data_IF_591079782805
#
_entry.id   IF_591079782805
#
_cell.length_a   1.000
_cell.length_b   1.000
_cell.length_c   1.000
_cell.angle_alpha   90.00
_cell.angle_beta   90.00
_cell.angle_gamma   90.00
#
_symmetry.space_group_name_H-M   'P 1'
#
loop_
_entity.id
_entity.type
_entity.pdbx_description
1 polymer ?
#
# COMPACT_ATOMS: atom_id res chain seq x y z
N UNK A 1 0.99 6.34 -4.16
CA UNK A 1 1.16 7.07 -2.81
C UNK A 1 1.03 8.83 -3.34
N UNK A 2 0.07 9.47 -3.33
CA UNK A 2 0.31 11.18 -3.18
C UNK A 2 0.17 11.21 -1.94
N UNK A 3 1.29 12.40 -1.65
CA UNK A 3 1.65 13.29 -0.81
C UNK A 3 1.17 14.22 -0.37
N UNK A 4 1.30 15.70 0.21
CA UNK A 4 0.66 16.50 0.42
C UNK A 4 1.45 17.49 -0.09
N UNK A 5 2.66 17.26 0.18
CA UNK A 5 3.60 17.90 -0.82
C UNK A 5 5.26 17.32 -1.59
N UNK A 6 5.76 17.80 -2.09
CA UNK A 6 6.86 16.88 -2.63
C UNK A 6 7.92 16.52 -1.71
N UNK A 7 7.86 17.79 -0.23
CA UNK A 7 9.00 18.06 0.25
C UNK A 7 8.75 17.05 1.18
N UNK A 8 7.56 16.28 1.70
CA UNK A 8 7.06 15.18 1.77
C UNK A 8 7.68 13.67 1.22
N UNK A 9 8.36 13.30 0.21
CA UNK A 9 8.67 12.31 -0.38
C UNK A 9 10.36 12.15 0.27
N UNK A 10 10.23 11.22 0.75
CA UNK A 10 11.68 10.79 1.03
C UNK A 10 12.78 11.02 0.38
N UNK A 11 14.07 12.14 0.79
CA UNK A 11 14.89 12.63 0.00
C UNK A 11 14.52 13.33 -1.29
N UNK A 12 13.40 13.95 -1.84
CA UNK A 12 13.15 14.23 -2.98
C UNK A 12 13.94 15.69 -2.78
N UNK A 13 14.09 16.34 -2.28
CA UNK A 13 14.88 17.67 -2.21
C UNK A 13 16.12 17.48 -2.90
N UNK A 14 17.07 16.44 -2.42
CA UNK A 14 18.50 16.10 -3.19
C UNK A 14 18.55 15.28 -4.28
N UNK A 15 16.94 14.57 -4.44
CA UNK A 15 17.22 13.39 -5.77
C UNK A 15 17.61 14.64 -6.94
N UNK A 16 18.38 13.88 -7.83
CA UNK A 16 18.89 14.30 -9.43
C UNK A 16 19.57 15.92 -8.86
N UNK A 17 19.97 16.37 -7.99
CA UNK A 17 21.05 17.60 -7.86
C UNK A 17 22.12 17.52 -7.94
N UNK A 18 22.92 15.94 -8.12
CA UNK A 18 23.99 15.86 -8.41
C UNK A 18 24.35 14.70 -9.82
N UNK A 19 25.42 14.71 -10.41
CA UNK A 19 25.49 13.43 -11.07
C UNK A 19 25.53 12.00 -11.21
N UNK A 20 25.94 12.14 -9.82
CA UNK A 20 25.52 10.94 -9.22
C UNK A 20 24.16 10.78 -8.10
N UNK A 21 23.29 10.00 -8.11
CA UNK A 21 22.14 10.02 -6.85
C UNK A 21 22.85 8.76 -5.77
N UNK A 22 22.85 8.86 -4.91
CA UNK A 22 22.64 8.20 -3.60
C UNK A 22 21.30 7.35 -3.74
N UNK A 23 20.53 6.53 -4.01
CA UNK A 23 19.32 5.91 -3.25
C UNK A 23 19.32 5.53 -1.81
N UNK A 24 18.98 7.30 -1.20
CA UNK A 24 19.11 6.55 0.52
C UNK A 24 18.30 5.80 1.40
N UNK A 25 16.70 6.53 0.64
CA UNK A 25 15.47 5.53 0.97
C UNK A 25 15.89 3.98 0.34
N UNK A 26 16.79 3.41 0.10
CA UNK A 26 16.95 2.14 0.20
C UNK A 26 15.42 1.12 -0.37
N UNK A 27 14.93 0.27 0.64
CA UNK A 27 13.68 -0.37 -0.09
C UNK A 27 12.81 0.00 0.68
N UNK A 28 12.63 1.53 1.15
CA UNK A 28 11.63 2.52 1.74
C UNK A 28 11.12 3.43 0.25
N UNK A 29 10.72 2.98 -0.82
CA UNK A 29 10.34 3.89 -1.93
C UNK A 29 8.55 3.76 -1.83
N UNK A 30 8.04 4.72 -1.56
CA UNK A 30 6.49 5.40 -1.93
C UNK A 30 6.21 4.40 -0.60
N UNK A 31 4.81 3.80 -0.88
CA UNK A 31 4.07 3.37 0.39
C UNK A 31 4.89 2.55 1.25
N UNK A 32 5.78 1.80 0.90
CA UNK A 32 6.93 1.43 2.03
C UNK A 32 7.58 2.45 2.68
N UNK A 33 7.45 3.47 2.37
CA UNK A 33 8.17 4.40 3.60
C UNK A 33 7.01 5.12 4.42
N UNK A 34 5.46 5.48 3.69
CA UNK A 34 4.87 5.84 4.22
C UNK A 34 3.88 5.00 4.87
N UNK A 35 4.02 4.05 4.83
CA UNK A 35 3.05 3.02 5.81
C UNK A 35 3.41 2.90 7.09
N UNK A 36 4.41 3.05 7.30
CA UNK A 36 5.29 3.31 8.64
C UNK A 36 4.84 4.87 9.60
N UNK A 37 4.56 5.77 8.78
CA UNK A 37 4.01 7.21 9.09
C UNK A 37 2.64 7.38 9.80
N UNK A 38 2.79 8.37 10.16
CA UNK A 38 1.44 8.37 10.65
C UNK A 38 0.38 8.96 9.34
N UNK A 39 -1.05 8.35 9.05
CA UNK A 39 -2.08 8.51 7.91
C UNK A 39 -2.33 10.10 7.50
N UNK A 40 -2.11 11.27 8.69
CA UNK A 40 -2.64 12.72 8.25
C UNK A 40 -1.71 13.17 7.27
N UNK A 41 -0.79 12.23 6.86
CA UNK A 41 0.63 13.15 6.02
C UNK A 41 0.10 12.37 4.83
N UNK A 42 -0.75 11.69 4.32
CA UNK A 42 -1.12 11.21 3.02
C UNK A 42 -1.88 11.35 2.14
N UNK A 43 -2.19 12.31 1.26
CA UNK A 43 -3.80 12.58 0.29
C UNK A 43 -4.71 11.41 0.36
N UNK A 44 -3.62 10.62 -0.69
CA UNK A 44 -4.12 9.55 -1.61
C UNK A 44 -3.40 8.44 -1.25
N UNK A 45 -3.51 7.09 -0.40
CA UNK A 45 -2.68 6.18 -0.25
C UNK A 45 -2.40 5.30 -1.62
N UNK A 46 -1.62 4.28 -1.41
CA UNK A 46 -1.25 3.22 -2.62
C UNK A 46 -2.83 2.83 -2.50
N UNK A 47 -2.97 2.37 -4.16
CA UNK A 47 -4.64 1.60 -4.09
C UNK A 47 -5.69 2.14 -4.11
N UNK A 48 -5.93 3.08 -3.01
CA UNK A 48 -6.82 3.69 -3.26
C UNK A 48 -7.66 4.42 -4.66
N UNK A 49 -9.05 3.88 -4.83
CA UNK A 49 -9.81 4.23 -5.34
C UNK A 49 -11.56 4.23 -4.91
N UNK A 50 -11.86 5.49 -5.89
CA UNK A 50 -13.48 5.38 -5.51
C UNK A 50 -14.46 4.71 -6.36
N UNK A 51 -15.68 4.14 -5.86
CA UNK A 51 -16.50 3.47 -7.20
C UNK A 51 -18.25 4.31 -6.82
N UNK A 52 -18.96 4.46 -7.86
CA UNK A 52 -20.13 4.70 -7.77
C UNK A 52 -21.07 3.89 -7.00
N UNK A 53 -20.42 2.64 -6.58
CA UNK A 53 -21.09 2.29 -5.35
C UNK A 53 -20.20 1.70 -4.42
N UNK A 54 -20.56 1.03 -3.49
CA UNK A 54 -20.30 0.61 -2.37
C UNK A 54 -20.16 -0.69 -2.15
N UNK A 55 -18.86 -1.32 -1.57
CA UNK A 55 -18.15 -2.72 -1.46
C UNK A 55 -17.77 -3.05 -0.42
N UNK A 56 -18.86 -4.45 0.55
CA UNK A 56 -18.47 -5.10 1.40
C UNK A 56 -17.56 -6.35 1.45
N UNK A 57 -16.75 -6.05 2.33
CA UNK A 57 -15.56 -7.27 2.38
C UNK A 57 -15.91 -8.28 3.65
N UNK A 58 -15.84 -9.70 3.21
CA UNK A 58 -16.59 -10.71 4.40
C UNK A 58 -15.62 -11.77 4.10
N UNK A 59 -15.36 -12.60 5.27
CA UNK A 59 -15.06 -13.60 5.74
C UNK A 59 -13.76 -14.39 4.83
N UNK A 60 -12.92 -13.55 5.10
CA UNK A 60 -11.24 -13.67 4.60
C UNK A 60 -10.92 -14.76 5.58
N UNK A 61 -10.68 -15.72 4.64
CA UNK A 61 -10.07 -16.93 5.40
C UNK A 61 -8.21 -17.53 4.61
N UNK A 62 -7.47 -17.31 5.62
CA UNK A 62 -6.28 -17.49 5.01
C UNK A 62 -5.68 -19.05 5.22
N UNK A 63 -5.47 -19.65 4.83
CA UNK A 63 -4.87 -21.33 4.72
C UNK A 63 -3.73 -21.17 4.44
N UNK A 64 -2.55 -21.69 4.61
CA UNK A 64 -1.51 -22.52 4.06
C UNK A 64 -1.43 -24.01 3.64
N UNK A 65 -1.26 -24.09 2.27
CA UNK A 65 -0.82 -25.01 1.29
C UNK A 65 0.11 -25.59 1.62
N UNK A 66 0.85 -26.31 2.35
CA UNK A 66 2.53 -26.36 2.24
C UNK A 66 3.41 -24.93 2.14
N UNK A 67 3.87 -25.07 1.09
CA UNK A 67 4.69 -23.46 1.02
C UNK A 67 3.78 -22.10 0.21
N UNK A 68 1.94 -22.54 -0.21
CA UNK A 68 1.74 -21.34 -0.49
C UNK A 68 0.62 -20.77 0.62
N UNK A 69 0.50 -19.65 0.49
CA UNK A 69 -1.05 -18.84 1.30
C UNK A 69 -1.40 -18.91 0.65
N UNK A 70 -3.15 -19.77 0.51
CA UNK A 70 -4.55 -19.08 0.10
C UNK A 70 -5.47 -18.22 0.79
N UNK A 71 -5.64 -16.95 0.18
CA UNK A 71 -6.58 -16.09 1.26
C UNK A 71 -7.26 -15.84 -0.11
N UNK A 72 -8.61 -15.94 0.85
CA UNK A 72 -10.19 -16.07 0.15
C UNK A 72 -10.84 -15.12 0.68
N UNK A 73 -12.00 -14.26 0.21
CA UNK A 73 -12.36 -13.19 0.58
C UNK A 73 -13.98 -13.13 0.02
N UNK A 74 -15.21 -13.11 0.37
CA UNK A 74 -16.41 -12.48 -0.24
C UNK A 74 -16.24 -10.84 -0.41
N UNK A 75 -16.54 -10.86 -1.97
CA UNK A 75 -16.86 -9.24 -1.94
C UNK A 75 -18.23 -9.15 -2.29
N UNK A 76 -19.07 -8.03 -1.79
CA UNK A 76 -20.52 -7.84 -2.38
C UNK A 76 -20.44 -6.62 -2.23
N UNK A 77 -21.30 -6.59 -4.17
CA UNK A 77 -21.42 -4.61 -3.71
C UNK A 77 -22.58 -4.85 -3.35
N UNK A 78 -23.33 -3.77 -2.53
CA UNK A 78 -23.88 -3.34 -1.61
C UNK A 78 -24.92 -2.03 -1.95
N UNK A 79 -24.19 -1.56 -3.22
CA UNK A 79 -25.36 -0.35 -3.62
C UNK A 79 -26.37 -0.53 -4.65
N UNK A 80 -26.88 0.14 -4.94
CA UNK A 80 -27.81 0.11 -5.61
C UNK A 80 -27.15 -0.01 -7.68
N UNK A 81 -26.19 0.15 -8.27
CA UNK A 81 -25.38 0.16 -9.34
C UNK A 81 -24.57 -0.96 -9.52
N UNK A 82 -24.31 -1.33 -11.02
CA UNK A 82 -23.08 -2.23 -11.31
C UNK A 82 -22.06 -1.72 -10.63
N UNK A 83 -20.78 -2.05 -10.34
CA UNK A 83 -19.42 -1.82 -10.37
C UNK A 83 -18.42 -3.20 -10.21
N UNK A 84 -17.28 -2.57 -10.39
CA UNK A 84 -16.24 -3.32 -10.10
C UNK A 84 -15.25 -3.04 -8.96
N UNK A 85 -14.57 -4.01 -8.32
CA UNK A 85 -13.68 -3.96 -7.08
C UNK A 85 -12.31 -4.50 -7.69
N UNK A 86 -11.04 -4.03 -6.68
CA UNK A 86 -9.87 -4.79 -7.01
C UNK A 86 -9.43 -4.77 -5.64
N UNK A 87 -9.91 -6.22 -4.86
CA UNK A 87 -9.36 -6.18 -3.97
C UNK A 87 -7.71 -6.69 -3.68
N UNK A 88 -6.85 -6.27 -2.28
CA UNK A 88 -5.42 -5.52 -2.42
C UNK A 88 -5.35 -6.56 -1.12
N UNK A 89 -4.11 -7.77 -1.47
CA UNK A 89 -3.76 -8.48 -0.19
C UNK A 89 -1.89 -8.31 -0.29
N UNK A 90 -1.83 -7.80 1.33
CA UNK A 90 -0.68 -7.26 1.83
C UNK A 90 -0.08 -7.96 2.49
N UNK A 91 1.49 -8.50 2.65
CA UNK A 91 1.97 -9.24 3.67
C UNK A 91 3.10 -8.30 4.32
N UNK A 92 2.82 -8.37 5.93
CA UNK A 92 3.52 -7.73 6.94
C UNK A 92 4.50 -8.82 7.41
N UNK A 93 6.06 -8.98 6.77
CA UNK A 93 6.90 -9.83 7.01
C UNK A 93 6.95 -9.53 8.92
N UNK A 94 7.89 -10.33 9.79
CA UNK A 94 8.02 -10.50 11.04
C UNK A 94 9.26 -9.60 11.06
N UNK A 95 9.59 -8.70 12.36
CA UNK A 95 10.56 -7.31 12.66
C UNK A 95 11.59 -8.69 12.78
N UNK A 96 13.07 -8.53 12.27
CA UNK A 96 13.94 -9.23 12.02
C UNK A 96 15.40 -8.34 12.18
N UNK A 97 16.61 -8.54 12.18
CA UNK A 97 17.93 -8.07 12.38
C UNK A 97 17.78 -7.44 10.78
N UNK A 98 17.16 -7.82 9.99
CA UNK A 98 16.47 -7.21 8.53
C UNK A 98 15.52 -5.97 8.47
N UNK A 99 16.15 -5.06 7.86
CA UNK A 99 14.77 -4.15 7.51
C UNK A 99 13.66 -4.56 6.47
N UNK A 100 12.52 -4.23 6.83
CA UNK A 100 11.11 -4.19 6.24
C UNK A 100 10.15 -3.18 6.36
N UNK A 101 9.66 -3.38 4.82
CA UNK A 101 8.40 -2.39 4.98
C UNK A 101 7.54 -2.40 5.98
#
# INVERSE_FOLDING_TARGET
TWVNKYEDIPFGDSYTQHREDLYKESIFIGYRYFDKRPKQEILFPFGFGLSYTEFEYKDLQVKRMGKQICAQCAVKNVGNVAGAEVVQLYVSAPQSGVFKP
#
